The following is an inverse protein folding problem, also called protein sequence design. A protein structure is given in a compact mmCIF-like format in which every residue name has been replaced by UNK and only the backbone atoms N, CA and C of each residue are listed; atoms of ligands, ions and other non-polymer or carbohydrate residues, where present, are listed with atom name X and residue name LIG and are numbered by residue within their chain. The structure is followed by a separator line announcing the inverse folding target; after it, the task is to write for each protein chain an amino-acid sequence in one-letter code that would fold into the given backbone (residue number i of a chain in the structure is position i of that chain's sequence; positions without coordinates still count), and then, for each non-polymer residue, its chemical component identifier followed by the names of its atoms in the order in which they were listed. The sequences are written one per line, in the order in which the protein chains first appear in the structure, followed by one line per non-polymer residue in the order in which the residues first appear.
data_IF_523330343606
#
_entry.id   IF_523330343606
#
_cell.length_a   1.000
_cell.length_b   1.000
_cell.length_c   1.000
_cell.angle_alpha   90.00
_cell.angle_beta   90.00
_cell.angle_gamma   90.00
#
_symmetry.space_group_name_H-M   'P 1'
#
loop_
_entity.id
_entity.type
_entity.pdbx_description
1 polymer ?
#
# COMPACT_ATOMS: atom_id res chain seq x y z
N UNK A 1 -64.18 -14.61 -39.92
CA UNK A 1 -63.66 -13.22 -39.11
C UNK A 1 -62.41 -14.60 -38.85
N UNK A 2 -61.10 -14.27 -39.57
CA UNK A 2 -60.05 -15.40 -39.06
C UNK A 2 -58.90 -14.79 -38.26
N UNK A 3 -59.00 -15.23 -36.96
CA UNK A 3 -57.88 -14.43 -35.97
C UNK A 3 -56.23 -14.83 -36.31
N UNK A 4 -55.35 -13.73 -36.93
CA UNK A 4 -54.27 -13.83 -37.21
C UNK A 4 -53.44 -14.48 -35.82
N UNK A 5 -52.32 -15.61 -36.05
CA UNK A 5 -51.29 -16.33 -35.11
C UNK A 5 -50.49 -14.96 -34.96
N UNK A 6 -49.64 -14.66 -33.95
CA UNK A 6 -48.58 -13.68 -33.08
C UNK A 6 -47.19 -14.87 -33.49
N UNK A 7 -46.70 -14.24 -34.34
CA UNK A 7 -45.14 -14.94 -34.63
C UNK A 7 -44.62 -14.60 -33.12
N UNK A 8 -43.20 -15.60 -32.54
CA UNK A 8 -42.92 -15.39 -31.89
C UNK A 8 -41.43 -15.05 -31.96
N UNK A 9 -40.89 -14.22 -31.53
CA UNK A 9 -38.88 -13.41 -31.87
C UNK A 9 -38.62 -14.52 -31.92
N UNK A 10 -37.15 -14.84 -33.11
CA UNK A 10 -36.46 -15.51 -32.98
C UNK A 10 -34.95 -15.03 -32.57
N UNK A 11 -34.59 -13.73 -32.12
CA UNK A 11 -34.08 -13.00 -31.35
C UNK A 11 -33.51 -13.55 -30.40
N UNK A 12 -32.55 -14.38 -29.95
CA UNK A 12 -31.71 -14.09 -27.99
C UNK A 12 -32.00 -12.54 -27.55
N UNK A 13 -32.49 -12.37 -26.53
CA UNK A 13 -31.36 -10.82 -26.23
C UNK A 13 -30.10 -11.64 -25.52
N UNK A 14 -29.20 -10.78 -26.12
CA UNK A 14 -27.99 -11.43 -25.77
C UNK A 14 -27.59 -10.21 -24.65
N UNK A 15 -27.52 -10.88 -23.27
CA UNK A 15 -27.39 -10.10 -22.07
C UNK A 15 -26.07 -9.46 -22.30
N UNK A 16 -26.34 -7.94 -22.02
CA UNK A 16 -24.86 -7.11 -22.57
C UNK A 16 -24.63 -7.02 -21.09
N UNK A 17 -23.99 -7.95 -20.19
CA UNK A 17 -23.19 -7.76 -19.15
C UNK A 17 -22.20 -6.84 -19.26
N UNK A 18 -22.47 -5.61 -19.17
CA UNK A 18 -20.93 -4.42 -18.89
C UNK A 18 -20.59 -5.24 -17.56
N UNK A 19 -19.54 -5.58 -18.31
CA UNK A 19 -18.07 -6.06 -17.12
C UNK A 19 -17.91 -4.71 -16.52
N UNK A 20 -18.36 -4.70 -15.07
CA UNK A 20 -17.55 -3.31 -14.73
C UNK A 20 -15.91 -4.25 -14.50
N UNK A 21 -15.52 -4.43 -14.94
CA UNK A 21 -14.34 -4.59 -14.08
C UNK A 21 -13.70 -3.97 -13.04
N UNK A 22 -14.39 -4.52 -11.76
CA UNK A 22 -13.23 -3.80 -10.78
C UNK A 22 -12.11 -3.75 -10.47
N UNK A 23 -11.34 -2.41 -10.73
CA UNK A 23 -10.26 -2.04 -10.79
C UNK A 23 -10.28 -1.95 -8.78
N UNK A 24 -10.11 -3.13 -8.62
CA UNK A 24 -10.32 -3.13 -6.85
C UNK A 24 -8.57 -3.78 -7.00
N UNK A 25 -7.33 -1.96 -6.46
CA UNK A 25 -6.26 -2.61 -5.96
C UNK A 25 -5.38 -2.47 -6.96
N UNK A 26 -5.24 -1.63 -7.92
CA UNK A 26 -4.70 -0.70 -8.64
C UNK A 26 -4.20 0.31 -8.28
N UNK A 27 -3.26 0.53 -7.90
CA UNK A 27 -2.44 1.48 -6.97
C UNK A 27 -2.17 2.42 -7.90
N UNK A 28 -2.21 3.88 -7.93
CA UNK A 28 -2.03 4.79 -8.84
C UNK A 28 -0.73 4.67 -9.88
N UNK A 29 -0.63 5.03 -11.34
CA UNK A 29 0.30 5.18 -11.97
C UNK A 29 1.02 5.91 -11.72
N UNK A 30 1.13 6.78 -10.69
CA UNK A 30 2.61 7.77 -10.19
C UNK A 30 3.02 6.86 -9.02
N UNK A 31 2.39 5.66 -8.56
CA UNK A 31 2.92 4.70 -7.50
C UNK A 31 3.84 3.66 -8.03
N UNK A 32 3.74 3.36 -9.08
CA UNK A 32 4.40 2.25 -9.48
C UNK A 32 5.86 2.92 -10.23
N UNK A 33 6.70 4.13 -10.46
CA UNK A 33 7.51 4.71 -10.70
C UNK A 33 8.49 4.29 -9.48
N UNK A 34 8.18 4.23 -8.34
CA UNK A 34 8.81 4.48 -6.97
C UNK A 34 8.96 3.01 -5.97
N UNK A 35 7.93 2.30 -6.56
CA UNK A 35 7.37 0.58 -5.92
C UNK A 35 8.91 -0.23 -6.06
N UNK A 36 9.75 0.49 -7.47
CA UNK A 36 11.39 -0.85 -7.46
C UNK A 36 12.39 -0.15 -6.23
N UNK A 37 11.88 0.92 -5.79
CA UNK A 37 12.94 1.63 -4.63
C UNK A 37 12.70 0.89 -3.50
N UNK A 38 11.70 0.11 -2.60
CA UNK A 38 11.30 -0.52 -1.78
C UNK A 38 11.90 -2.27 -2.05
N UNK A 39 12.74 -2.41 -3.53
CA UNK A 39 13.15 -3.73 -3.91
C UNK A 39 14.83 -3.50 -3.87
N UNK A 40 15.53 -1.99 -3.90
CA UNK A 40 16.83 -1.94 -3.85
C UNK A 40 17.63 -2.32 -2.69
N UNK A 41 18.87 -2.33 -2.68
CA UNK A 41 19.70 -3.12 -1.78
C UNK A 41 19.70 -1.71 -0.68
N UNK A 42 19.61 -0.53 -1.67
CA UNK A 42 19.88 0.81 -0.39
C UNK A 42 18.41 0.64 0.73
N UNK A 43 17.47 0.01 0.05
CA UNK A 43 16.16 0.06 1.29
C UNK A 43 16.23 -1.47 2.05
N UNK A 44 16.32 -2.30 1.67
CA UNK A 44 16.37 -4.27 1.99
C UNK A 44 17.33 -4.41 2.74
N UNK A 45 18.51 -4.19 2.12
CA UNK A 45 19.91 -4.85 3.01
C UNK A 45 20.58 -4.67 3.73
N UNK A 46 20.76 -6.03 4.93
CA UNK A 46 21.14 -6.19 6.00
C UNK A 46 22.50 -5.93 6.06
N UNK A 47 23.51 -5.08 7.36
CA UNK A 47 22.90 -4.47 7.82
C UNK A 47 22.76 -2.81 6.99
N UNK A 48 23.10 -2.59 6.26
CA UNK A 48 23.37 -1.71 6.22
C UNK A 48 22.03 -0.60 4.90
N UNK A 49 21.14 -1.55 4.81
CA UNK A 49 19.97 -0.47 3.98
C UNK A 49 19.27 0.32 5.27
N UNK A 50 18.99 1.32 4.26
CA UNK A 50 17.91 2.81 5.43
C UNK A 50 16.70 1.92 5.91
N UNK A 51 16.33 0.22 5.77
CA UNK A 51 15.10 0.00 6.43
C UNK A 51 15.75 -0.46 7.87
N UNK A 52 17.13 -1.61 7.59
CA UNK A 52 17.78 -1.62 8.69
C UNK A 52 18.12 -0.93 9.52
N UNK A 53 18.83 0.26 8.98
CA UNK A 53 19.57 1.61 10.21
C UNK A 53 18.82 1.91 10.92
N UNK A 54 17.45 2.08 10.04
CA UNK A 54 16.51 3.26 11.13
C UNK A 54 16.04 2.20 12.32
N UNK A 55 15.46 1.11 11.97
CA UNK A 55 14.95 0.09 13.45
C UNK A 55 15.67 -0.23 14.29
N UNK A 56 17.03 -0.01 13.90
CA UNK A 56 18.20 -0.14 14.97
C UNK A 56 18.51 1.18 15.86
N UNK A 57 18.24 1.88 14.60
CA UNK A 57 18.52 3.51 15.44
C UNK A 57 17.26 3.95 16.47
N UNK A 58 16.35 3.32 16.09
CA UNK A 58 15.23 3.47 16.98
C UNK A 58 15.39 2.03 18.05
N UNK A 59 15.95 1.51 18.24
CA UNK A 59 16.31 0.18 19.06
C UNK A 59 14.56 -0.85 18.93
N UNK A 60 13.99 -0.90 17.35
CA UNK A 60 12.97 -1.89 17.23
C UNK A 60 12.30 -1.12 18.33
N UNK A 61 11.92 -0.22 18.36
CA UNK A 61 10.90 0.61 19.34
C UNK A 61 10.08 1.45 18.60
N UNK A 62 8.54 1.16 18.54
CA UNK A 62 7.43 1.93 18.18
C UNK A 62 7.89 3.77 18.31
N UNK A 63 8.08 4.77 17.80
CA UNK A 63 8.13 5.93 17.50
C UNK A 63 6.11 6.46 18.17
N UNK A 64 5.58 6.00 17.62
CA UNK A 64 4.46 6.60 18.04
C UNK A 64 4.02 5.77 19.63
N UNK A 65 3.60 4.69 20.15
CA UNK A 65 2.85 4.29 21.25
C UNK A 65 4.00 3.20 21.86
N UNK A 66 5.44 3.95 21.84
CA UNK A 66 6.36 3.26 23.04
C UNK A 66 6.67 1.38 22.96
N UNK A 67 5.85 0.97 21.55
CA UNK A 67 6.09 -0.22 21.73
C UNK A 67 7.37 -1.28 21.27
N UNK A 68 8.43 -1.98 22.27
CA UNK A 68 9.15 -2.71 21.89
C UNK A 68 9.24 -3.92 21.29
N UNK A 69 9.84 -4.45 20.02
CA UNK A 69 9.56 -5.61 19.98
C UNK A 69 10.39 -6.84 20.47
N UNK A 70 9.71 -7.66 20.86
CA UNK A 70 10.25 -8.75 21.61
C UNK A 70 10.73 -10.21 20.21
N UNK A 71 10.48 -9.83 19.46
CA UNK A 71 10.53 -11.11 18.27
C UNK A 71 12.10 -10.32 17.98
N UNK A 72 12.98 -12.24 18.09
CA UNK A 72 14.52 -11.83 17.20
C UNK A 72 14.04 -11.30 15.87
N UNK A 73 13.24 -11.55 15.25
CA UNK A 73 13.08 -11.38 13.71
C UNK A 73 12.36 -9.50 13.58
N UNK A 74 11.60 -9.23 14.57
CA UNK A 74 11.46 -8.14 14.71
C UNK A 74 10.51 -8.08 13.48
N UNK A 75 9.51 -9.03 13.18
CA UNK A 75 8.53 -8.88 12.04
C UNK A 75 7.30 -7.76 12.39
N UNK A 76 7.10 -7.32 13.86
CA UNK A 76 5.94 -6.65 13.92
C UNK A 76 6.71 -4.97 14.00
N UNK A 77 7.73 -5.10 13.14
CA UNK A 77 8.07 -3.29 12.90
C UNK A 77 8.15 -3.28 11.46
N UNK A 78 7.98 -1.69 11.05
CA UNK A 78 8.01 -1.25 10.06
C UNK A 78 8.79 -0.28 9.94
N UNK A 79 9.79 0.42 9.05
CA UNK A 79 10.38 1.32 8.81
C UNK A 79 9.42 1.87 7.90
N UNK A 80 8.45 3.00 8.23
CA UNK A 80 7.43 4.01 7.79
C UNK A 80 7.77 5.35 7.15
N UNK A 81 7.70 6.08 6.10
CA UNK A 81 7.88 7.79 5.74
C UNK A 81 6.94 8.27 6.48
N UNK A 82 7.72 9.46 7.57
CA UNK A 82 6.65 10.15 8.25
C UNK A 82 6.03 10.89 7.18
N UNK A 83 6.72 11.81 6.69
CA UNK A 83 6.05 12.48 5.07
C UNK A 83 6.17 11.45 3.87
N UNK A 84 5.36 11.58 3.60
CA UNK A 84 4.84 10.80 1.65
C UNK A 84 5.53 11.05 0.98
N UNK A 85 6.47 10.62 0.21
CA UNK A 85 7.70 10.95 -0.11
C UNK A 85 7.19 11.29 -2.25
N UNK A 86 6.32 10.83 -2.49
CA UNK A 86 5.34 11.34 -3.58
C UNK A 86 6.47 11.19 -4.77
N UNK A 87 7.54 9.69 -4.96
CA UNK A 87 8.23 9.99 -5.82
C UNK A 87 9.41 10.66 -5.85
N UNK A 88 9.50 11.88 -4.49
CA UNK A 88 10.62 12.46 -4.74
C UNK A 88 11.37 11.27 -3.96
N UNK A 89 12.65 11.32 -4.32
CA UNK A 89 14.01 10.88 -3.75
C UNK A 89 14.29 10.92 -2.56
N UNK A 90 14.85 12.54 -2.66
CA UNK A 90 15.02 13.44 -1.37
C UNK A 90 14.53 12.68 0.26
N UNK A 91 13.15 12.56 -0.13
CA UNK A 91 12.39 12.47 0.86
C UNK A 91 12.34 10.84 1.05
N UNK A 92 12.77 10.36 -0.18
CA UNK A 92 12.36 8.56 -0.01
C UNK A 92 13.70 8.26 0.64
N UNK A 93 14.96 8.42 0.40
CA UNK A 93 16.04 8.66 1.22
C UNK A 93 16.45 8.71 2.16
N UNK A 94 15.42 10.11 2.89
CA UNK A 94 16.28 10.70 4.07
C UNK A 94 15.53 10.22 4.93
N UNK A 95 17.01 9.49 6.10
CA UNK A 95 17.27 9.07 6.81
C UNK A 95 15.92 9.91 8.78
N UNK A 96 15.57 10.89 8.14
CA UNK A 96 15.05 11.87 9.33
C UNK A 96 13.74 11.55 8.83
N UNK A 97 13.55 11.45 7.71
CA UNK A 97 11.77 11.21 7.20
C UNK A 97 10.93 9.55 7.28
N UNK A 98 12.36 8.53 7.88
CA UNK A 98 12.00 6.98 8.21
C UNK A 98 11.95 6.62 9.35
N UNK A 99 11.20 6.29 9.93
CA UNK A 99 10.86 6.11 11.51
C UNK A 99 10.45 4.57 11.93
N UNK A 100 10.61 4.11 12.22
CA UNK A 100 10.14 2.71 13.35
C UNK A 100 8.96 2.90 14.01
N UNK A 101 8.28 2.04 13.26
CA UNK A 101 6.78 1.83 13.82
C UNK A 101 6.22 1.00 13.51
N UNK A 102 5.28 -0.15 14.70
CA UNK A 102 5.11 -0.92 14.89
C UNK A 102 3.50 -1.62 13.98
N UNK A 103 3.45 -2.73 13.64
CA UNK A 103 2.63 -3.31 12.17
C UNK A 103 0.79 -2.50 12.94
N UNK A 104 0.95 -2.58 14.31
CA UNK A 104 -0.83 -1.99 14.61
C UNK A 104 -0.73 -0.50 14.43
N UNK A 105 0.50 0.35 14.32
CA UNK A 105 0.54 1.96 14.46
C UNK A 105 0.41 2.09 12.91
N UNK A 106 0.93 1.48 12.69
CA UNK A 106 1.29 1.57 10.87
C UNK A 106 -0.06 1.40 9.85
N UNK A 107 -0.82 0.03 10.41
CA UNK A 107 -2.63 -0.15 9.93
C UNK A 107 -3.16 0.11 9.95
N UNK A 108 -3.40 1.33 11.13
CA UNK A 108 -4.24 1.29 12.18
C UNK A 108 -4.25 3.71 12.10
N UNK A 109 -3.06 4.07 12.65
CA UNK A 109 -3.22 5.36 13.13
C UNK A 109 -2.64 6.02 11.35
N UNK A 110 -1.34 5.60 11.32
CA UNK A 110 -1.15 6.05 10.41
C UNK A 110 -1.54 5.96 8.97
N UNK A 111 -2.58 4.62 8.97
CA UNK A 111 -3.45 4.92 7.43
C UNK A 111 -4.50 5.85 7.36
N UNK A 112 -5.05 6.27 8.98
CA UNK A 112 -5.80 7.18 8.67
C UNK A 112 -5.27 8.59 8.77
N UNK A 113 -4.35 8.88 9.12
CA UNK A 113 -3.49 10.53 9.01
C UNK A 113 -3.94 10.42 7.61
N UNK A 114 -3.00 9.47 6.85
CA UNK A 114 -2.61 9.79 5.04
C UNK A 114 -3.98 9.77 4.69
N UNK A 115 -5.21 8.83 5.05
CA UNK A 115 -6.70 9.04 3.93
C UNK A 115 -7.24 10.16 4.65
N UNK A 116 -6.87 10.92 5.75
CA UNK A 116 -7.29 13.02 6.25
C UNK A 116 -6.55 13.43 5.54
N UNK A 117 -5.17 13.51 4.75
CA UNK A 117 -4.20 14.14 4.34
C UNK A 117 -4.69 14.32 2.76
N UNK A 118 -5.71 13.79 2.01
CA UNK A 118 -6.03 13.80 1.06
C UNK A 118 -7.22 14.61 0.97
#
# INVERSE_FOLDING_TARGET
MARLKTIRPRLAVTSTRIICSKQEGRRSAEAEKYRPWYKLARWCAKPNGLRWRVLVRDMFTCKRCGFMSRHPQASDMVADHKHPHRGDPVLFWSEGNVECICKACHDGEKQREDRRAF
#
